data_IF_330275141542
#
_entry.id   IF_330275141542
#
_cell.length_a   1.000
_cell.length_b   1.000
_cell.length_c   1.000
_cell.angle_alpha   90.00
_cell.angle_beta   90.00
_cell.angle_gamma   90.00
#
_symmetry.space_group_name_H-M   'P 1'
#
loop_
_entity.id
_entity.type
_entity.pdbx_description
1 polymer ?
#
# COMPACT_ATOMS: atom_id res chain seq x y z
N UNK A 1 0.07 6.35 -20.07
CA UNK A 1 -0.96 6.40 -19.04
C UNK A 1 -1.93 6.61 -19.03
N UNK A 2 -3.05 5.63 -19.31
CA UNK A 2 -4.05 5.91 -19.39
C UNK A 2 -4.95 5.32 -18.12
N UNK A 3 -5.25 6.66 -16.92
CA UNK A 3 -5.91 6.39 -15.47
C UNK A 3 -7.43 5.98 -16.06
N UNK A 4 -8.27 4.93 -15.54
CA UNK A 4 -8.84 4.35 -15.94
C UNK A 4 -10.13 5.48 -14.68
N UNK A 5 -11.20 5.81 -15.24
CA UNK A 5 -11.87 6.51 -14.54
C UNK A 5 -12.14 6.45 -13.06
N UNK A 6 -12.70 4.78 -12.91
CA UNK A 6 -12.68 4.42 -11.67
C UNK A 6 -11.26 4.43 -10.46
N UNK A 7 -9.96 4.38 -10.95
CA UNK A 7 -9.09 4.81 -10.26
C UNK A 7 -8.68 5.69 -10.09
N UNK A 8 -9.05 6.70 -10.63
CA UNK A 8 -8.92 8.29 -10.40
C UNK A 8 -9.77 7.97 -9.47
N UNK A 9 -11.12 8.09 -9.33
CA UNK A 9 -11.99 8.10 -8.42
C UNK A 9 -11.79 7.46 -6.96
N UNK A 10 -11.11 6.12 -6.73
CA UNK A 10 -10.45 5.30 -5.78
C UNK A 10 -9.30 6.63 -5.16
N UNK A 11 -8.48 6.71 -6.19
CA UNK A 11 -7.32 7.45 -5.79
C UNK A 11 -7.86 8.95 -5.05
N UNK A 12 -8.97 9.82 -5.62
CA UNK A 12 -9.29 10.53 -4.71
C UNK A 12 -10.33 10.77 -3.76
N UNK A 13 -11.01 9.28 -3.25
CA UNK A 13 -11.81 9.10 -2.45
C UNK A 13 -10.64 8.43 -1.32
N UNK A 14 -9.48 8.35 -1.41
CA UNK A 14 -8.57 7.74 -0.21
C UNK A 14 -8.13 9.44 0.22
N UNK A 15 -7.35 10.16 -0.82
CA UNK A 15 -7.19 11.58 -0.66
C UNK A 15 -8.25 12.39 0.53
N UNK A 16 -9.09 12.82 -0.25
CA UNK A 16 -10.19 13.03 0.76
C UNK A 16 -10.48 12.29 2.45
N UNK A 17 -10.33 10.85 1.97
CA UNK A 17 -10.83 10.47 3.21
C UNK A 17 -9.48 10.89 4.48
N UNK A 18 -8.24 10.78 4.18
CA UNK A 18 -7.37 10.93 4.64
C UNK A 18 -7.14 12.50 5.51
N UNK A 19 -7.08 13.56 4.14
CA UNK A 19 -6.89 14.38 4.43
C UNK A 19 -8.31 15.31 5.02
N UNK A 20 -9.84 15.15 4.49
CA UNK A 20 -10.64 15.68 5.40
C UNK A 20 -11.69 14.95 6.14
N UNK A 21 -11.86 13.67 6.01
CA UNK A 21 -12.21 12.91 6.89
C UNK A 21 -12.08 12.81 8.51
N UNK A 22 -10.49 12.42 8.43
CA UNK A 22 -9.73 11.63 9.89
C UNK A 22 -8.47 12.94 9.95
N UNK A 23 -7.97 13.75 9.03
CA UNK A 23 -6.43 14.79 9.75
C UNK A 23 -7.34 15.70 9.92
N UNK A 24 -8.98 16.04 10.09
CA UNK A 24 -9.59 17.34 10.57
C UNK A 24 -10.72 17.12 11.29
N UNK A 25 -10.81 15.64 11.71
CA UNK A 25 -11.86 15.15 12.99
C UNK A 25 -11.04 15.09 14.31
N UNK A 26 -11.24 16.29 15.32
CA UNK A 26 -10.56 16.24 16.61
C UNK A 26 -10.56 14.71 17.48
N UNK A 27 -11.86 14.05 16.77
CA UNK A 27 -11.98 12.79 18.35
C UNK A 27 -11.66 11.72 17.55
N UNK A 28 -10.87 11.47 16.33
CA UNK A 28 -9.93 10.33 15.59
C UNK A 28 -8.58 10.87 15.08
N UNK A 29 -7.59 9.83 16.04
CA UNK A 29 -6.28 10.72 15.97
C UNK A 29 -5.65 12.44 16.58
N UNK A 30 -5.83 12.50 17.80
CA UNK A 30 -5.74 13.18 18.14
C UNK A 30 -4.51 14.45 18.19
N UNK A 31 -3.87 15.21 17.55
CA UNK A 31 -2.94 15.42 17.39
C UNK A 31 -1.79 14.55 16.36
N UNK A 32 -2.41 13.84 15.87
CA UNK A 32 -1.38 13.15 15.06
C UNK A 32 -2.10 13.60 13.59
N UNK A 33 -1.33 13.70 12.79
CA UNK A 33 -1.40 14.20 11.11
C UNK A 33 -1.20 12.96 10.57
N UNK A 34 -2.05 12.13 9.88
CA UNK A 34 -1.63 11.16 9.04
C UNK A 34 -0.81 11.71 7.20
N UNK A 35 0.09 11.06 6.75
CA UNK A 35 0.61 11.75 5.71
C UNK A 35 0.17 10.42 4.80
N UNK A 36 0.44 9.89 3.25
CA UNK A 36 -0.39 9.46 2.71
C UNK A 36 0.92 9.05 1.58
N UNK A 37 1.70 8.50 0.45
CA UNK A 37 2.10 7.99 -0.95
C UNK A 37 0.97 7.40 -1.74
N UNK A 38 1.06 7.66 -2.73
CA UNK A 38 0.03 7.20 -3.70
C UNK A 38 0.89 6.24 -4.83
N UNK A 39 0.66 5.24 -5.04
CA UNK A 39 1.73 4.55 -5.98
C UNK A 39 0.50 3.82 -7.33
N UNK A 40 1.16 4.02 -8.49
CA UNK A 40 0.39 3.13 -9.32
C UNK A 40 1.19 1.94 -9.43
N UNK A 41 -0.32 1.16 -9.72
CA UNK A 41 0.37 -0.17 -9.61
C UNK A 41 0.47 -1.02 -11.58
N UNK A 42 0.21 0.34 -12.29
CA UNK A 42 0.25 0.06 -13.58
C UNK A 42 -0.55 -1.31 -14.05
N UNK A 43 -1.36 -2.07 -13.38
CA UNK A 43 -1.47 -3.42 -13.46
C UNK A 43 -1.15 -4.86 -13.54
N UNK A 44 0.36 -4.07 -13.23
CA UNK A 44 1.75 -4.86 -13.21
C UNK A 44 1.81 -5.27 -11.45
N UNK A 45 1.96 -6.76 -11.68
CA UNK A 45 2.96 -7.40 -10.36
C UNK A 45 4.44 -6.60 -10.41
N UNK A 46 5.21 -7.24 -11.16
CA UNK A 46 6.65 -5.91 -11.18
C UNK A 46 6.53 -5.07 -10.99
N UNK A 47 5.64 -3.83 -11.62
CA UNK A 47 6.43 -2.32 -10.99
C UNK A 47 5.57 -2.08 -10.14
N UNK A 48 4.24 -2.67 -9.51
CA UNK A 48 3.98 -2.70 -8.09
C UNK A 48 4.75 -3.04 -6.96
N UNK A 49 5.37 -4.34 -6.77
CA UNK A 49 6.53 -4.27 -5.66
C UNK A 49 7.74 -3.73 -5.97
N UNK A 50 7.95 -3.26 -7.18
CA UNK A 50 8.98 -2.39 -7.69
C UNK A 50 8.93 -0.90 -6.88
N UNK A 51 7.90 -0.24 -6.83
CA UNK A 51 6.97 0.77 -6.49
C UNK A 51 7.12 0.63 -5.19
N UNK A 52 6.50 -0.51 -4.17
CA UNK A 52 6.24 -0.45 -2.70
C UNK A 52 7.51 -1.10 -2.11
N UNK A 53 8.66 -1.34 -2.63
CA UNK A 53 9.62 -1.63 -2.58
C UNK A 53 10.60 -0.43 -2.54
N UNK A 54 10.60 0.44 -3.37
CA UNK A 54 11.17 1.88 -3.42
C UNK A 54 10.58 2.79 -2.58
N UNK A 55 9.76 2.55 -2.37
CA UNK A 55 8.92 3.36 -1.42
C UNK A 55 9.09 3.23 0.05
N UNK A 56 8.93 1.88 0.62
CA UNK A 56 9.43 1.42 2.10
C UNK A 56 10.68 1.62 2.14
N UNK A 57 11.94 1.63 1.48
CA UNK A 57 13.64 1.91 1.54
C UNK A 57 13.82 3.30 1.44
N UNK A 58 13.21 3.83 0.42
CA UNK A 58 13.88 5.40 0.05
C UNK A 58 13.08 6.78 1.18
N UNK A 59 11.98 6.22 2.09
CA UNK A 59 11.45 6.93 2.91
C UNK A 59 12.53 6.89 4.41
N UNK A 60 13.66 6.12 4.51
CA UNK A 60 15.07 6.23 5.46
C UNK A 60 15.83 6.98 4.35
N UNK A 61 15.75 7.37 3.34
CA UNK A 61 17.05 8.17 2.46
C UNK A 61 16.64 9.68 2.03
N UNK A 62 15.84 10.02 2.72
CA UNK A 62 15.13 11.54 2.01
C UNK A 62 15.89 12.55 2.31
N UNK A 63 17.60 12.96 2.73
CA UNK A 63 18.00 13.65 3.45
C UNK A 63 19.44 14.13 2.56
N UNK A 64 19.88 13.52 1.88
CA UNK A 64 21.27 13.60 1.12
C UNK A 64 21.69 14.33 -0.32
N UNK A 65 20.38 14.40 -1.13
CA UNK A 65 20.31 14.53 -2.18
C UNK A 65 19.25 15.93 -2.41
N UNK A 66 19.36 16.94 -1.22
CA UNK A 66 19.56 18.75 -1.85
C UNK A 66 20.50 18.82 -2.27
N UNK A 67 20.14 19.03 -4.11
CA UNK A 67 20.96 19.68 -4.77
C UNK A 67 21.64 20.87 -4.46
N UNK A 68 22.56 21.55 -3.83
CA UNK A 68 22.86 23.17 -3.42
C UNK A 68 23.76 23.55 -4.97
N UNK A 69 23.01 24.16 -5.71
CA UNK A 69 23.46 25.19 -7.29
C UNK A 69 24.51 25.79 -6.93
N UNK A 70 25.23 25.70 -6.00
CA UNK A 70 26.28 26.78 -5.90
C UNK A 70 27.97 26.03 -6.40
N UNK A 71 27.98 27.09 -7.51
CA UNK A 71 29.66 27.00 -8.35
C UNK A 71 30.83 26.13 -7.44
N UNK A 72 31.28 25.13 -7.79
CA UNK A 72 32.61 24.25 -7.60
C UNK A 72 33.52 25.61 -7.71
N UNK A 73 33.52 26.21 -6.40
CA UNK A 73 34.73 26.90 -5.75
C UNK A 73 35.29 26.23 -4.51
N UNK A 74 36.85 25.36 -4.95
CA UNK A 74 37.24 24.91 -4.05
C UNK A 74 36.67 24.08 -2.75
N UNK A 75 36.56 22.89 -3.19
CA UNK A 75 36.32 21.83 -1.76
C UNK A 75 37.24 22.02 -0.53
N UNK A 76 37.52 22.28 -0.37
CA UNK A 76 38.31 22.02 1.34
C UNK A 76 37.88 20.96 1.88
N UNK A 77 39.29 19.96 2.56
CA UNK A 77 39.06 19.06 3.41
C UNK A 77 38.14 18.21 4.04
N UNK A 78 38.08 20.30 4.80
CA UNK A 78 36.98 20.01 6.17
C UNK A 78 35.75 20.38 5.82
N UNK A 79 35.15 20.80 4.49
CA UNK A 79 33.90 20.84 4.56
C UNK A 79 33.37 19.67 3.60
N UNK A 80 34.10 18.41 3.62
CA UNK A 80 34.07 17.34 3.05
C UNK A 80 33.65 16.71 4.20
N UNK A 81 34.55 16.81 5.28
CA UNK A 81 34.81 15.93 6.29
C UNK A 81 33.08 16.46 7.35
N UNK A 82 32.60 17.65 7.47
CA UNK A 82 31.74 17.72 7.67
C UNK A 82 30.21 17.70 7.31
N UNK A 83 30.81 17.63 5.88
CA UNK A 83 29.55 16.56 4.94
C UNK A 83 29.54 15.70 5.70
N UNK A 84 30.67 14.63 5.47
CA UNK A 84 30.65 13.55 6.03
C UNK A 84 30.21 12.75 7.23
N UNK A 85 30.48 13.80 8.09
CA UNK A 85 29.91 13.68 9.69
C UNK A 85 28.42 13.71 10.14
N UNK A 86 28.03 15.12 9.11
CA UNK A 86 26.44 15.13 8.89
C UNK A 86 25.64 13.99 8.95
N UNK A 87 25.90 13.50 7.26
CA UNK A 87 25.86 12.07 6.99
C UNK A 87 25.81 11.06 7.84
N UNK A 88 26.78 10.63 8.50
CA UNK A 88 26.71 9.80 9.83
C UNK A 88 26.57 9.97 10.87
N UNK A 89 26.26 11.43 11.53
CA UNK A 89 25.20 11.88 12.19
C UNK A 89 24.39 12.34 12.66
N UNK A 90 23.58 12.72 11.37
CA UNK A 90 21.78 12.55 11.51
C UNK A 90 21.80 11.32 11.25
N UNK A 91 21.01 11.11 13.01
CA UNK A 91 20.27 9.50 13.30
C UNK A 91 19.49 9.53 11.84
N UNK A 92 19.42 8.07 10.99
CA UNK A 92 18.68 7.65 9.97
C UNK A 92 17.11 8.13 10.57
N UNK A 93 16.42 9.23 10.32
CA UNK A 93 15.64 9.72 11.14
C UNK A 93 14.93 9.03 10.14
N UNK A 94 13.87 7.82 10.74
CA UNK A 94 12.92 7.32 10.53
C UNK A 94 11.25 8.22 11.04
N UNK A 95 11.66 9.43 10.21
CA UNK A 95 10.48 10.36 10.27
C UNK A 95 9.41 10.01 9.59
N UNK A 96 9.38 9.01 8.54
CA UNK A 96 8.40 8.44 7.70
C UNK A 96 8.18 7.27 7.50
N UNK A 97 8.17 6.33 8.54
CA UNK A 97 8.12 4.53 8.11
C UNK A 97 7.13 4.45 8.13
N UNK A 98 6.71 3.77 6.66
CA UNK A 98 5.51 3.33 6.39
C UNK A 98 4.50 2.87 7.53
N UNK A 99 3.77 2.96 7.69
CA UNK A 99 3.06 1.89 9.16
C UNK A 99 2.16 0.97 8.11
N UNK A 100 1.88 1.20 6.87
CA UNK A 100 0.48 0.21 6.63
C UNK A 100 0.73 0.33 4.72
N UNK A 101 0.25 -0.74 4.13
CA UNK A 101 -0.20 -0.45 2.91
C UNK A 101 -1.62 -0.35 2.42
N UNK A 102 -2.36 0.19 1.70
CA UNK A 102 -3.71 0.31 1.16
C UNK A 102 -3.84 -0.48 -0.31
N UNK A 103 -4.39 -1.63 -0.02
CA UNK A 103 -4.12 -2.84 -2.19
C UNK A 103 -4.11 -3.71 -1.54
N UNK A 104 -3.56 -4.01 -2.96
CA UNK A 104 -3.70 -3.57 -4.14
C UNK A 104 -5.34 -4.16 -4.85
N UNK A 105 -5.37 -3.73 -5.97
CA UNK A 105 -7.20 -4.25 -6.31
C UNK A 105 -7.64 -5.38 -6.98
N UNK A 106 -5.88 -6.07 -7.42
CA UNK A 106 -6.29 -7.32 -8.65
C UNK A 106 -5.61 -8.08 -7.55
N UNK A 107 -6.27 -9.59 -7.57
CA UNK A 107 -5.88 -10.74 -6.81
C UNK A 107 -4.68 -11.03 -6.83
N UNK A 108 -4.27 -11.18 -8.09
CA UNK A 108 -2.97 -11.80 -8.43
C UNK A 108 -2.01 -10.47 -8.06
N UNK A 109 -2.02 -9.56 -8.39
CA UNK A 109 -1.18 -8.44 -7.58
C UNK A 109 -0.99 -8.10 -6.34
N UNK A 110 -2.28 -8.36 -5.37
CA UNK A 110 -2.56 -8.42 -3.96
C UNK A 110 -2.00 -9.59 -3.10
N UNK A 111 -1.60 -11.11 -4.08
CA UNK A 111 -1.33 -12.08 -3.58
C UNK A 111 0.46 -11.74 -3.16
N UNK A 112 0.81 -11.02 -4.35
CA UNK A 112 2.51 -10.94 -4.20
C UNK A 112 2.71 -9.84 -3.22
N UNK A 113 2.11 -8.56 -3.22
CA UNK A 113 2.22 -7.46 -2.23
C UNK A 113 1.82 -8.13 -0.75
N UNK A 114 1.18 -8.88 -0.79
CA UNK A 114 0.41 -9.16 0.68
C UNK A 114 1.58 -10.24 1.23
N UNK A 115 2.47 -11.12 0.24
CA UNK A 115 3.27 -11.85 0.62
C UNK A 115 5.21 -11.19 1.16
N UNK A 116 5.30 -10.29 -0.11
CA UNK A 116 6.35 -9.26 0.62
C UNK A 116 5.87 -8.20 1.91
N UNK A 117 4.54 -7.25 2.04
CA UNK A 117 4.17 -6.66 3.31
C UNK A 117 4.53 -7.45 4.58
N UNK A 118 4.05 -9.08 4.40
CA UNK A 118 3.98 -9.69 5.53
C UNK A 118 5.34 -10.48 6.17
N UNK A 119 6.24 -10.62 5.14
CA UNK A 119 7.48 -11.39 5.22
C UNK A 119 8.64 -10.09 6.10
N UNK A 120 8.23 -8.59 5.63
CA UNK A 120 8.63 -7.35 6.26
C UNK A 120 7.97 -7.10 7.38
N UNK A 121 6.49 -7.69 7.89
CA UNK A 121 5.70 -6.91 8.75
C UNK A 121 5.10 -5.82 9.08
N UNK A 122 4.91 -5.38 7.49
CA UNK A 122 4.05 -4.00 7.89
C UNK A 122 2.76 -4.59 7.14
N UNK A 123 1.27 -4.22 7.75
CA UNK A 123 -0.55 -4.77 7.41
C UNK A 123 -0.68 -4.04 6.32
N UNK A 124 -1.36 -5.28 5.41
CA UNK A 124 -1.62 -4.29 4.32
C UNK A 124 -3.50 -4.67 4.07
N UNK A 125 -3.89 -3.57 3.72
CA UNK A 125 -5.55 -3.86 3.53
C UNK A 125 -5.56 -4.07 2.15
N UNK A 126 -6.63 -5.34 1.42
CA UNK A 126 -7.42 -4.41 -0.08
C UNK A 126 -8.53 -4.63 0.53
N UNK A 127 -9.15 -3.28 -0.59
CA UNK A 127 -10.00 -2.91 -0.44
C UNK A 127 -10.75 -3.90 -1.67
N UNK A 128 -10.19 -4.60 -1.95
CA UNK A 128 -11.14 -5.39 -3.40
C UNK A 128 -10.71 -7.12 -3.32
N UNK A 129 -9.12 -7.39 -3.07
CA UNK A 129 -9.19 -8.88 -3.44
C UNK A 129 -10.35 -9.89 -2.74
N UNK A 130 -10.65 -11.00 -3.37
CA UNK A 130 -11.63 -11.97 -2.90
C UNK A 130 -10.51 -13.32 -2.35
N UNK A 131 -9.26 -13.79 -3.58
CA UNK A 131 -8.74 -14.34 -2.85
C UNK A 131 -8.91 -15.28 -2.43
N UNK A 132 -9.59 -16.63 -2.23
CA UNK A 132 -9.12 -17.61 -0.90
C UNK A 132 -7.56 -17.89 -0.20
N UNK A 133 -6.67 -17.60 -0.61
CA UNK A 133 -5.12 -18.31 -0.89
C UNK A 133 -4.80 -17.10 0.30
N UNK A 134 -5.23 -15.65 0.32
CA UNK A 134 -4.98 -15.03 0.95
C UNK A 134 -5.68 -15.05 2.88
N UNK A 135 -6.34 -16.01 2.72
CA UNK A 135 -6.75 -16.24 3.87
C UNK A 135 -5.44 -17.01 5.24
N UNK A 136 -4.90 -17.77 4.47
CA UNK A 136 -3.74 -18.70 4.69
C UNK A 136 -2.56 -17.43 5.51
N UNK A 137 -2.80 -17.63 7.04
CA UNK A 137 -2.02 -16.57 8.33
C UNK A 137 -0.85 -17.28 8.45
N UNK A 138 0.05 -18.68 7.77
CA UNK A 138 0.83 -18.57 8.06
C UNK A 138 1.97 -17.77 6.94
N UNK A 139 1.43 -18.02 5.36
CA UNK A 139 2.07 -17.29 4.46
C UNK A 139 1.85 -15.36 4.86
N UNK A 140 0.21 -15.18 5.04
CA UNK A 140 -0.26 -13.27 4.76
C UNK A 140 -0.08 -13.35 6.17
N UNK A 141 0.35 -13.54 6.99
CA UNK A 141 -0.20 -13.03 8.63
C UNK A 141 -0.48 -11.48 8.66
N UNK A 142 0.04 -10.84 8.31
CA UNK A 142 -0.16 -9.34 8.39
C UNK A 142 -1.26 -9.11 7.26
N UNK A 143 -1.55 -9.33 6.32
CA UNK A 143 -2.77 -8.96 5.25
C UNK A 143 -4.23 -9.11 5.90
N UNK A 144 -4.66 -8.00 5.48
CA UNK A 144 -6.36 -8.02 5.52
C UNK A 144 -6.77 -7.42 4.72
N UNK A 145 -8.29 -7.82 4.30
CA UNK A 145 -9.04 -7.09 3.45
C UNK A 145 -10.58 -6.56 4.04
N UNK A 146 -11.35 -5.40 2.95
CA UNK A 146 -12.62 -5.59 3.69
C UNK A 146 -13.87 -5.84 2.76
N UNK A 147 -13.29 -6.63 1.80
CA UNK A 147 -13.85 -7.77 1.01
C UNK A 147 -14.39 -8.83 1.71
N UNK A 148 -15.57 -9.74 1.16
CA UNK A 148 -15.82 -10.67 1.66
C UNK A 148 -15.27 -11.90 0.20
N UNK A 149 -14.67 -12.98 1.10
CA UNK A 149 -13.74 -13.90 -0.05
C UNK A 149 -14.37 -15.09 -0.94
N UNK A 150 -14.30 -15.57 -1.53
CA UNK A 150 -14.57 -16.12 -2.27
C UNK A 150 -15.67 -17.57 -1.73
N UNK A 151 -14.96 -18.46 -0.83
CA UNK A 151 -15.48 -18.92 -0.13
C UNK A 151 -16.84 -19.06 0.45
N UNK A 152 -16.71 -17.66 0.92
CA UNK A 152 -17.95 -17.23 1.81
C UNK A 152 -19.04 -16.45 1.01
N UNK A 153 -18.68 -15.92 0.00
CA UNK A 153 -19.73 -15.53 -1.52
C UNK A 153 -20.60 -16.94 -2.00
N UNK A 154 -19.69 -17.92 -2.24
CA UNK A 154 -20.35 -19.39 -2.39
C UNK A 154 -21.02 -20.02 -1.27
N UNK A 155 -20.79 -19.56 -0.55
CA UNK A 155 -21.64 -20.31 1.05
C UNK A 155 -22.82 -19.62 0.40
N UNK A 156 -22.75 -18.29 0.40
CA UNK A 156 -23.96 -17.42 0.36
C UNK A 156 -25.27 -17.98 -0.45
N UNK A 157 -24.31 -18.02 -1.71
CA UNK A 157 -25.23 -18.52 -2.95
C UNK A 157 -25.63 -19.62 -2.72
N UNK A 158 -24.74 -20.85 -2.13
CA UNK A 158 -25.23 -22.52 -1.72
C UNK A 158 -26.34 -22.01 -0.95
N UNK A 159 -26.72 -21.07 0.02
CA UNK A 159 -27.69 -20.69 1.27
C UNK A 159 -28.73 -20.12 0.53
N UNK A 160 -28.76 -19.34 -0.60
CA UNK A 160 -30.00 -18.99 -1.53
C UNK A 160 -30.54 -20.24 -2.33
N UNK A 161 -29.82 -21.06 -2.75
CA UNK A 161 -29.79 -22.30 -3.75
C UNK A 161 -30.77 -22.98 -2.89
N UNK A 162 -30.13 -23.52 -1.47
CA UNK A 162 -30.75 -24.39 -0.93
C UNK A 162 -32.74 -24.11 -0.11
N UNK A 163 -32.53 -22.29 0.25
CA UNK A 163 -33.58 -22.04 0.72
C UNK A 163 -34.45 -21.58 0.10
N UNK A 164 -34.89 -22.05 -1.44
CA UNK A 164 -35.23 -21.86 -2.46
C UNK A 164 -35.58 -23.22 -2.79
N UNK A 165 -35.20 -24.05 -2.43
CA UNK A 165 -34.73 -25.69 -3.22
C UNK A 165 -34.62 -25.83 -4.77
N UNK A 166 -33.96 -24.45 -5.31
CA UNK A 166 -33.87 -24.89 -6.52
C UNK A 166 -33.63 -25.86 -7.08
N UNK A 167 -33.50 -27.64 -7.64
CA UNK A 167 -33.30 -28.49 -8.56
C UNK A 167 -32.47 -28.18 -9.85
N UNK A 168 -32.27 -27.38 -10.43
CA UNK A 168 -32.12 -26.83 -11.76
C UNK A 168 -31.27 -25.58 -12.01
N UNK A 169 -30.01 -25.63 -12.36
CA UNK A 169 -29.39 -24.19 -12.03
C UNK A 169 -28.16 -24.42 -13.27
N UNK A 170 -28.06 -22.90 -14.00
CA UNK A 170 -26.94 -23.05 -15.01
C UNK A 170 -26.05 -21.91 -14.48
N UNK A 171 -24.59 -22.12 -14.58
CA UNK A 171 -23.71 -21.23 -13.80
C UNK A 171 -23.08 -20.43 -15.32
N UNK A 172 -22.94 -19.15 -15.13
CA UNK A 172 -21.89 -18.98 -16.34
C UNK A 172 -20.56 -18.27 -15.57
N UNK A 173 -19.80 -18.28 -15.62
CA UNK A 173 -18.15 -18.28 -15.34
C UNK A 173 -17.48 -17.62 -16.02
N UNK A 174 -16.54 -15.90 -15.61
CA UNK A 174 -15.87 -15.39 -16.27
C UNK A 174 -14.33 -16.02 -16.06
N UNK A 175 -13.32 -15.84 -16.90
CA UNK A 175 -11.95 -16.13 -16.67
C UNK A 175 -11.42 -14.06 -15.99
#
# INVERSE_FOLDING_TARGET
MHLRHKDVQYTQAMIYAIDYLINRNPSLLPGITMGWTLLDSCSSADITLANVISNIIMQGHHQILSRNNDSLTETNVDTVIDLLQKTMSSPMLRENSIAGVIGAKLNAITLLTAALTSSIKIPQISYHSFDNSLNDRLIYRYFYRTSISHSVQMQNIFDIVHRFEWNWISFVVSE
#
